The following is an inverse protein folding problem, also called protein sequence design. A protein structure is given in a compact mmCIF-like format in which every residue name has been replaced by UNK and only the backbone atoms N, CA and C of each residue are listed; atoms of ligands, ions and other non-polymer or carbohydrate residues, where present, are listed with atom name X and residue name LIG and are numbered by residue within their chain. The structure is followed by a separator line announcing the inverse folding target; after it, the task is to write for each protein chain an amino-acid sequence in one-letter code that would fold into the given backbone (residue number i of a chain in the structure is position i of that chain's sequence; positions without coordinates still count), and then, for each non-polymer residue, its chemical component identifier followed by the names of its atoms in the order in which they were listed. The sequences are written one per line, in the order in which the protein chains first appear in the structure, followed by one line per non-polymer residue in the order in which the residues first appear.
data_IF_604448112427
#
_entry.id   IF_604448112427
#
_cell.length_a   1.000
_cell.length_b   1.000
_cell.length_c   1.000
_cell.angle_alpha   90.00
_cell.angle_beta   90.00
_cell.angle_gamma   90.00
#
_symmetry.space_group_name_H-M   'P 1'
#
loop_
_entity.id
_entity.type
_entity.pdbx_description
1 polymer ?
#
# COMPACT_ATOMS: atom_id res chain seq x y z
N UNK A 1 57.21 9.52 49.75
CA UNK A 1 56.62 9.07 48.28
C UNK A 1 55.14 9.24 48.40
N UNK A 2 54.53 10.15 47.53
CA UNK A 2 52.95 10.02 47.27
C UNK A 2 52.85 9.53 45.71
N UNK A 3 51.95 8.52 45.60
CA UNK A 3 51.43 8.28 44.63
C UNK A 3 49.98 9.08 44.31
N UNK A 4 49.92 9.83 43.10
CA UNK A 4 49.09 10.42 42.78
C UNK A 4 48.19 9.42 41.49
N UNK A 5 46.58 9.00 42.08
CA UNK A 5 45.55 8.12 41.17
C UNK A 5 45.31 8.95 40.34
N UNK A 6 45.40 8.82 39.05
CA UNK A 6 45.01 9.53 37.72
C UNK A 6 43.73 8.76 38.13
N UNK A 7 42.31 9.04 37.76
CA UNK A 7 41.04 8.53 37.88
C UNK A 7 40.60 8.77 36.22
N UNK A 8 40.30 8.07 35.07
CA UNK A 8 40.15 8.56 33.80
C UNK A 8 38.74 8.18 33.44
N UNK A 9 38.13 9.75 33.36
CA UNK A 9 36.57 9.41 33.22
C UNK A 9 36.42 8.67 31.91
N UNK A 10 35.99 7.91 31.24
CA UNK A 10 35.62 7.48 29.64
C UNK A 10 34.02 7.88 29.60
N UNK A 11 33.29 9.15 29.02
CA UNK A 11 32.83 9.43 28.41
C UNK A 11 31.90 8.18 27.62
N UNK A 12 31.07 7.59 27.67
CA UNK A 12 30.41 6.95 26.41
C UNK A 12 29.56 7.77 25.88
N UNK A 13 29.61 7.79 24.51
CA UNK A 13 29.20 8.47 23.62
C UNK A 13 27.98 7.48 23.20
N UNK A 14 26.43 8.70 23.60
CA UNK A 14 25.20 7.72 23.46
C UNK A 14 25.14 8.25 21.98
N UNK A 15 25.33 7.83 21.05
CA UNK A 15 24.78 7.73 19.36
C UNK A 15 22.75 7.48 19.79
N UNK A 16 22.72 8.44 19.79
CA UNK A 16 20.82 8.09 19.36
C UNK A 16 20.58 8.72 17.80
N UNK A 17 20.77 7.11 17.35
CA UNK A 17 20.22 7.19 15.95
C UNK A 17 18.50 7.90 16.14
N UNK A 18 18.75 8.61 15.17
CA UNK A 18 17.27 9.38 15.19
C UNK A 18 16.92 9.22 14.17
N UNK A 19 16.00 8.18 13.97
CA UNK A 19 15.04 7.61 13.03
C UNK A 19 14.50 8.45 12.41
N UNK A 20 14.52 8.72 11.04
CA UNK A 20 14.32 9.75 10.06
C UNK A 20 12.85 9.29 9.51
N UNK A 21 11.73 9.92 10.20
CA UNK A 21 10.24 9.91 10.27
C UNK A 21 10.07 10.11 8.67
N UNK A 22 9.44 8.49 8.20
CA UNK A 22 9.38 8.66 6.21
C UNK A 22 8.16 9.93 6.49
N UNK A 23 8.21 10.57 5.41
CA UNK A 23 7.87 11.70 4.79
C UNK A 23 7.34 11.30 4.19
N UNK A 24 5.63 11.32 4.40
CA UNK A 24 4.59 10.91 3.38
C UNK A 24 4.35 12.46 2.57
N UNK A 25 3.99 11.55 1.04
CA UNK A 25 3.62 12.52 0.21
C UNK A 25 2.35 11.82 -0.70
N UNK A 26 1.59 12.71 -0.91
CA UNK A 26 0.15 12.38 -1.76
C UNK A 26 0.81 12.52 -3.48
N UNK A 27 0.03 11.72 -3.58
CA UNK A 27 0.33 10.80 -5.36
C UNK A 27 -1.04 10.87 -5.67
N UNK A 28 -0.83 11.45 -7.13
CA UNK A 28 -2.09 11.64 -7.60
C UNK A 28 -2.12 10.85 -9.46
N UNK A 29 -3.47 10.34 -9.75
CA UNK A 29 -3.31 10.66 -11.21
C UNK A 29 -4.39 10.84 -11.93
N UNK A 30 -4.83 12.07 -12.65
CA UNK A 30 -5.56 12.58 -13.40
C UNK A 30 -6.41 12.01 -14.18
N UNK A 31 -5.34 11.03 -15.01
CA UNK A 31 -5.95 10.12 -15.80
C UNK A 31 -6.60 8.34 -15.45
N UNK A 32 -6.44 8.43 -14.01
CA UNK A 32 -6.98 7.05 -13.06
C UNK A 32 -8.19 7.29 -12.31
N UNK A 33 -8.25 9.07 -11.88
CA UNK A 33 -9.42 9.54 -11.39
C UNK A 33 -8.83 9.28 -9.42
N UNK A 34 -7.88 8.78 -9.18
CA UNK A 34 -7.47 8.20 -8.17
C UNK A 34 -6.31 9.65 -7.29
N UNK A 35 -6.14 9.76 -5.91
CA UNK A 35 -5.03 9.78 -5.43
C UNK A 35 -4.55 9.36 -3.74
N UNK A 36 -3.53 8.99 -3.41
CA UNK A 36 -3.41 8.36 -2.26
C UNK A 36 -2.06 8.75 -1.85
N UNK A 37 -1.41 8.32 -0.53
CA UNK A 37 -0.24 8.94 -0.09
C UNK A 37 0.71 7.90 0.60
N UNK A 38 1.70 8.24 0.54
CA UNK A 38 2.77 7.21 0.88
C UNK A 38 4.23 7.41 0.98
N UNK A 39 4.81 6.78 1.84
CA UNK A 39 6.05 6.85 2.78
C UNK A 39 7.06 7.69 2.31
N UNK A 40 7.33 7.24 0.65
CA UNK A 40 8.46 7.70 0.01
C UNK A 40 8.38 7.53 -1.58
N UNK A 41 9.51 7.56 -2.66
CA UNK A 41 9.27 7.85 -3.96
C UNK A 41 8.45 6.15 -4.30
N UNK A 42 7.82 6.25 -5.35
CA UNK A 42 7.26 4.76 -5.91
C UNK A 42 7.90 4.61 -7.21
N UNK A 43 8.01 3.10 -7.31
CA UNK A 43 8.18 2.86 -8.88
C UNK A 43 7.24 2.29 -9.48
N UNK A 44 7.24 2.25 -10.50
CA UNK A 44 5.89 1.53 -11.26
C UNK A 44 6.93 0.27 -12.18
N UNK A 45 6.02 -0.94 -11.91
CA UNK A 45 5.94 -2.18 -12.67
C UNK A 45 5.02 -2.45 -13.41
N UNK A 46 5.01 -3.26 -14.43
CA UNK A 46 3.90 -4.23 -14.98
C UNK A 46 3.86 -4.70 -14.76
N UNK A 47 2.53 -5.30 -14.21
CA UNK A 47 2.31 -6.85 -13.84
C UNK A 47 0.95 -7.52 -14.69
N UNK A 48 0.82 -8.81 -14.24
CA UNK A 48 -0.36 -9.85 -14.89
C UNK A 48 -1.58 -9.53 -14.10
N UNK A 49 -2.56 -9.07 -14.38
CA UNK A 49 -3.82 -10.28 -13.26
C UNK A 49 -4.18 -11.38 -14.10
N UNK A 50 -4.39 -12.11 -13.30
CA UNK A 50 -5.06 -13.50 -13.83
C UNK A 50 -6.73 -14.12 -13.31
N UNK A 51 -7.73 -13.07 -13.62
CA UNK A 51 -9.15 -13.61 -13.50
C UNK A 51 -9.77 -14.50 -14.41
N UNK A 52 -10.21 -15.38 -13.36
CA UNK A 52 -11.61 -16.32 -14.35
C UNK A 52 -12.25 -15.23 -15.55
N UNK A 53 -12.94 -14.65 -14.60
CA UNK A 53 -14.08 -13.39 -15.14
C UNK A 53 -13.74 -12.23 -16.18
N UNK A 54 -11.98 -11.72 -15.60
CA UNK A 54 -11.39 -10.27 -16.35
C UNK A 54 -10.56 -11.30 -17.31
N UNK A 55 -9.91 -12.31 -17.35
CA UNK A 55 -9.10 -13.04 -17.87
C UNK A 55 -7.83 -12.44 -17.88
N UNK A 56 -6.81 -12.18 -18.52
CA UNK A 56 -5.32 -12.31 -18.43
C UNK A 56 -5.31 -10.31 -18.68
N UNK A 57 -4.88 -9.61 -17.78
CA UNK A 57 -5.18 -8.48 -17.97
C UNK A 57 -3.58 -7.54 -17.48
N UNK A 58 -3.57 -7.01 -18.12
CA UNK A 58 -1.91 -5.68 -17.42
C UNK A 58 -2.09 -4.19 -16.61
N UNK A 59 -1.48 -4.84 -15.15
CA UNK A 59 -1.68 -4.21 -14.53
C UNK A 59 -0.29 -3.05 -14.42
N UNK A 60 -0.70 -1.98 -13.84
CA UNK A 60 0.47 -0.62 -13.44
C UNK A 60 0.33 -1.38 -11.45
N UNK A 61 1.76 -1.13 -11.41
CA UNK A 61 2.08 -1.57 -10.04
C UNK A 61 2.90 -0.28 -9.55
N UNK A 62 2.30 0.57 -8.86
CA UNK A 62 2.97 1.54 -8.09
C UNK A 62 3.65 1.35 -6.62
N UNK A 63 5.30 0.96 -6.46
CA UNK A 63 5.31 0.15 -5.38
C UNK A 63 6.10 0.82 -4.40
N UNK A 64 6.15 0.68 -3.39
CA UNK A 64 7.59 1.49 -2.41
C UNK A 64 8.09 0.24 -0.99
N UNK A 65 9.15 0.40 -0.56
CA UNK A 65 9.30 -0.96 0.53
C UNK A 65 10.13 0.00 1.40
N UNK A 66 9.79 0.07 2.68
CA UNK A 66 10.51 1.14 4.28
C UNK A 66 10.26 0.32 5.28
N UNK A 67 10.88 0.20 5.87
CA UNK A 67 10.79 -0.36 7.38
C UNK A 67 10.42 -1.38 7.42
N UNK A 68 10.54 -2.37 6.02
CA UNK A 68 10.06 -3.98 6.56
C UNK A 68 8.32 -3.82 6.05
N UNK A 69 7.97 -2.69 5.34
CA UNK A 69 6.66 -2.73 4.74
C UNK A 69 6.68 -2.63 3.40
N UNK A 70 6.26 -3.35 2.65
CA UNK A 70 5.27 -3.05 1.32
C UNK A 70 4.61 -2.64 0.97
N UNK A 71 4.78 -1.00 0.57
CA UNK A 71 3.22 -0.60 -0.10
C UNK A 71 3.03 -0.92 -1.54
N UNK A 72 1.97 -0.92 -1.97
CA UNK A 72 1.58 -1.69 -3.55
C UNK A 72 0.26 -0.37 -3.66
N UNK A 73 0.04 0.12 -4.75
CA UNK A 73 -1.04 0.59 -5.33
C UNK A 73 -1.15 -0.28 -6.79
N UNK A 74 -2.26 -0.64 -6.92
CA UNK A 74 -2.00 -1.66 -7.94
C UNK A 74 -3.63 -1.03 -8.81
N UNK A 75 -3.29 -1.07 -10.16
CA UNK A 75 -4.36 -0.74 -11.22
C UNK A 75 -4.81 -2.15 -11.82
N UNK A 76 -6.03 -2.26 -12.57
CA UNK A 76 -5.94 -3.64 -13.47
C UNK A 76 -7.53 -2.18 -14.00
N UNK A 77 -7.11 -2.40 -15.48
CA UNK A 77 -7.79 -1.90 -16.50
C UNK A 77 -9.06 -3.17 -17.01
N UNK A 78 -10.27 -2.76 -16.67
CA UNK A 78 -11.07 -3.33 -17.32
C UNK A 78 -12.25 -2.72 -17.45
N UNK A 79 -12.24 -1.64 -18.62
CA UNK A 79 -13.42 -0.53 -18.92
C UNK A 79 -14.44 -1.36 -20.23
N UNK A 80 -13.50 -2.32 -20.73
CA UNK A 80 -14.48 -3.02 -21.73
C UNK A 80 -15.44 -4.07 -20.86
N UNK A 81 -15.08 -3.79 -19.51
CA UNK A 81 -15.85 -5.30 -18.53
C UNK A 81 -16.70 -3.90 -17.98
N UNK A 82 -17.12 -2.78 -18.29
CA UNK A 82 -17.52 -1.79 -16.87
C UNK A 82 -18.70 -2.24 -16.25
N UNK A 83 -19.91 -2.60 -16.83
CA UNK A 83 -21.13 -3.39 -16.12
C UNK A 83 -21.21 -4.66 -15.31
N UNK A 84 -19.78 -5.06 -15.17
CA UNK A 84 -19.61 -6.20 -14.72
C UNK A 84 -18.94 -6.09 -12.85
N UNK A 85 -19.02 -4.65 -12.66
CA UNK A 85 -18.37 -4.22 -11.32
C UNK A 85 -18.15 -5.30 -10.34
N UNK A 86 -19.49 -5.71 -10.16
CA UNK A 86 -19.72 -6.06 -8.52
C UNK A 86 -18.93 -7.83 -8.81
N UNK A 87 -18.97 -8.30 -9.91
CA UNK A 87 -18.41 -9.58 -9.93
C UNK A 87 -16.99 -9.52 -10.55
N UNK A 88 -16.29 -8.74 -11.30
CA UNK A 88 -14.78 -7.72 -10.85
C UNK A 88 -14.13 -7.53 -9.82
N UNK A 89 -14.79 -7.03 -8.63
CA UNK A 89 -14.63 -6.45 -7.34
C UNK A 89 -14.24 -7.89 -6.70
N UNK A 90 -15.85 -8.81 -6.85
CA UNK A 90 -15.62 -9.65 -5.86
C UNK A 90 -14.55 -11.01 -6.41
N UNK A 91 -13.76 -11.35 -7.60
CA UNK A 91 -12.84 -11.91 -7.97
C UNK A 91 -11.78 -11.83 -7.61
N UNK A 92 -11.41 -10.13 -8.06
CA UNK A 92 -10.07 -9.95 -7.32
C UNK A 92 -9.93 -9.68 -5.81
N UNK A 93 -11.17 -9.78 -4.87
CA UNK A 93 -11.06 -10.12 -3.52
C UNK A 93 -10.66 -11.16 -3.45
N UNK A 94 -11.44 -12.86 -3.79
CA UNK A 94 -11.57 -13.97 -4.03
C UNK A 94 -9.75 -13.92 -4.27
N UNK A 95 -9.23 -13.67 -5.48
CA UNK A 95 -8.24 -14.28 -5.62
C UNK A 95 -6.72 -13.41 -4.82
N UNK A 96 -7.17 -12.30 -3.94
CA UNK A 96 -6.49 -11.87 -2.85
C UNK A 96 -6.54 -12.62 -1.38
N UNK A 97 -7.87 -13.62 -1.48
CA UNK A 97 -8.01 -13.54 -0.17
C UNK A 97 -7.41 -15.55 -0.28
N UNK A 98 -6.85 -15.83 -1.84
CA UNK A 98 -6.62 -17.66 -2.01
C UNK A 98 -5.77 -18.58 -0.77
N UNK A 99 -6.79 -19.16 -0.02
CA UNK A 99 -5.72 -19.81 0.76
C UNK A 99 -4.81 -19.34 1.71
N UNK A 100 -5.26 -18.02 1.91
CA UNK A 100 -4.87 -17.20 3.23
C UNK A 100 -5.63 -16.94 4.41
N UNK A 101 -5.04 -16.63 5.41
CA UNK A 101 -6.34 -16.72 6.96
C UNK A 101 -6.54 -15.45 7.02
N UNK A 102 -8.03 -15.08 6.56
CA UNK A 102 -8.54 -14.06 6.75
C UNK A 102 -9.03 -13.57 8.01
N UNK A 103 -8.27 -12.15 8.43
CA UNK A 103 -8.42 -11.70 9.78
C UNK A 103 -9.54 -10.38 10.02
N UNK A 104 -9.42 -10.08 8.86
CA UNK A 104 -10.99 -8.80 8.65
C UNK A 104 -11.78 -8.79 6.78
N UNK A 105 -12.58 -8.50 7.24
CA UNK A 105 -13.37 -8.21 5.77
C UNK A 105 -14.36 -7.60 6.47
N UNK A 106 -14.25 -6.26 5.64
CA UNK A 106 -15.39 -5.42 5.62
C UNK A 106 -15.61 -4.16 4.60
N UNK A 107 -17.11 -3.83 4.54
CA UNK A 107 -17.01 -2.73 3.31
C UNK A 107 -16.41 -2.00 3.77
N UNK A 108 -16.01 -0.67 2.40
CA UNK A 108 -15.32 0.48 2.79
C UNK A 108 -16.27 1.07 1.35
N UNK A 109 -16.44 2.77 1.79
CA UNK A 109 -17.28 3.55 1.05
C UNK A 109 -15.83 4.81 1.05
N UNK A 110 -15.75 5.04 -0.43
CA UNK A 110 -14.82 6.21 -0.13
C UNK A 110 -15.46 7.17 -1.27
N UNK A 111 -15.18 8.55 -1.05
CA UNK A 111 -16.29 9.30 -2.14
C UNK A 111 -17.83 9.08 -3.39
N UNK A 112 -18.64 8.06 -2.51
CA UNK A 112 -19.65 7.22 -3.05
C UNK A 112 -19.19 6.17 -3.65
N UNK A 113 -17.57 5.82 -3.68
CA UNK A 113 -17.60 3.91 -4.74
C UNK A 113 -17.33 3.66 -3.20
N UNK A 114 -18.48 2.08 -3.18
CA UNK A 114 -18.18 0.99 -2.78
C UNK A 114 -16.93 0.08 -3.17
N UNK A 115 -16.52 -0.47 -1.95
CA UNK A 115 -16.04 -1.35 -2.09
C UNK A 115 -14.95 -2.41 -0.60
N UNK A 116 -14.10 -3.05 -0.74
CA UNK A 116 -13.95 -3.94 0.56
C UNK A 116 -12.47 -3.84 1.05
N UNK A 117 -12.22 -3.80 2.45
CA UNK A 117 -11.29 -4.27 2.96
C UNK A 117 -10.56 -4.98 3.63
N UNK A 118 -9.42 -5.60 3.42
CA UNK A 118 -9.41 -7.06 3.99
C UNK A 118 -8.32 -6.95 4.67
N UNK A 119 -7.60 -7.76 5.73
CA UNK A 119 -6.40 -8.34 6.02
C UNK A 119 -6.13 -9.44 6.13
N UNK A 120 -5.25 -9.71 5.77
CA UNK A 120 -5.43 -11.36 5.64
C UNK A 120 -3.61 -11.70 6.40
N UNK A 121 -3.30 -12.70 7.32
CA UNK A 121 -1.86 -13.32 7.16
C UNK A 121 -1.34 -13.78 6.18
N UNK A 122 -0.11 -13.68 5.53
CA UNK A 122 0.41 -14.65 4.76
C UNK A 122 1.06 -15.99 4.86
N UNK A 123 1.25 -17.14 3.98
CA UNK A 123 1.65 -18.71 4.29
C UNK A 123 2.47 -18.68 4.90
N UNK A 124 2.80 -19.21 5.67
CA UNK A 124 4.45 -19.87 5.94
C UNK A 124 5.15 -18.25 7.16
N UNK A 125 4.44 -17.80 7.23
CA UNK A 125 4.86 -16.71 8.12
C UNK A 125 5.30 -15.44 7.23
N UNK A 126 5.10 -15.31 6.23
CA UNK A 126 5.21 -14.09 5.14
C UNK A 126 4.91 -13.58 5.92
N UNK A 127 4.75 -12.35 6.92
CA UNK A 127 3.86 -11.54 6.91
C UNK A 127 2.25 -11.38 7.31
N UNK A 128 1.92 -10.05 7.27
CA UNK A 128 0.41 -9.54 7.15
C UNK A 128 0.30 -8.91 5.76
N UNK A 129 -0.97 -8.43 5.24
CA UNK A 129 -0.93 -7.43 4.80
C UNK A 129 -2.65 -7.09 4.47
N UNK A 130 -2.62 -5.98 4.75
CA UNK A 130 -4.16 -4.98 4.48
C UNK A 130 -4.14 -4.61 3.06
N UNK A 131 -5.40 -4.90 2.56
CA UNK A 131 -5.95 -4.10 1.41
C UNK A 131 -7.53 -3.51 1.17
N UNK A 132 -6.94 -2.97 0.52
CA UNK A 132 -8.55 -2.19 0.25
C UNK A 132 -8.88 -2.08 -1.86
N UNK A 133 -9.72 -3.06 -2.12
CA UNK A 133 -10.17 -2.55 -3.31
C UNK A 133 -11.69 -1.83 -3.69
N UNK A 134 -11.73 -1.13 -5.01
CA UNK A 134 -12.60 -0.26 -5.54
C UNK A 134 -12.83 -0.35 -6.20
N UNK A 135 -13.44 -0.29 -7.29
CA UNK A 135 -14.27 -0.58 -8.75
C UNK A 135 -14.77 1.18 -8.81
N UNK A 136 -13.90 1.53 -10.20
CA UNK A 136 -13.80 3.26 -10.19
C UNK A 136 -13.39 3.26 -11.75
N UNK A 137 -14.49 3.54 -12.87
CA UNK A 137 -14.63 4.03 -14.01
C UNK A 137 -13.94 2.97 -14.92
N UNK A 138 -14.68 1.92 -14.64
CA UNK A 138 -14.13 0.41 -14.85
C UNK A 138 -12.71 -0.03 -15.05
N UNK A 139 -12.43 0.59 -14.18
CA UNK A 139 -11.02 -0.12 -13.24
C UNK A 139 -11.24 -0.74 -11.89
N UNK A 140 -10.53 -1.78 -11.41
CA UNK A 140 -10.27 -2.41 -10.28
C UNK A 140 -8.75 -1.46 -9.52
N UNK A 141 -9.00 -0.52 -8.64
CA UNK A 141 -7.84 0.04 -8.19
C UNK A 141 -7.70 -0.54 -6.47
N UNK A 142 -6.57 -1.24 -6.66
CA UNK A 142 -6.61 -1.30 -4.75
C UNK A 142 -5.42 -0.80 -4.12
N UNK A 143 -5.18 -0.73 -3.16
CA UNK A 143 -4.06 -0.36 -2.26
C UNK A 143 -3.58 -1.54 -1.20
N UNK A 144 -2.44 -1.94 -1.52
CA UNK A 144 -1.96 -3.07 -0.67
C UNK A 144 -0.71 -2.94 0.31
N UNK A 145 -1.08 -3.08 1.78
CA UNK A 145 0.58 -2.89 2.32
C UNK A 145 0.60 -4.15 3.27
N UNK A 146 1.65 -4.73 2.94
CA UNK A 146 2.30 -5.94 3.79
C UNK A 146 3.28 -5.28 4.55
N UNK A 147 3.17 -6.05 5.75
CA UNK A 147 4.12 -5.57 6.41
C UNK A 147 5.00 -7.39 6.60
N UNK A 148 6.14 -7.23 6.23
CA UNK A 148 7.38 -8.33 6.56
C UNK A 148 7.74 -8.56 7.40
N UNK A 149 8.22 -9.90 8.00
CA UNK A 149 8.43 -10.62 9.12
C UNK A 149 9.36 -9.78 9.82
N UNK A 150 10.76 -8.97 8.97
CA UNK A 150 11.65 -8.34 9.45
C UNK A 150 11.48 -7.03 9.61
N UNK A 151 9.91 -6.11 10.08
CA UNK A 151 9.09 -5.09 10.86
C UNK A 151 9.18 -5.71 12.08
N UNK A 152 8.65 -6.94 12.32
CA UNK A 152 8.60 -7.92 13.60
C UNK A 152 6.96 -7.39 13.88
N UNK A 153 6.55 -6.15 13.85
CA UNK A 153 4.97 -5.17 14.29
C UNK A 153 4.19 -5.69 12.97
N UNK A 154 3.32 -6.77 12.74
CA UNK A 154 2.47 -7.05 12.26
C UNK A 154 1.07 -6.29 12.22
N UNK A 155 0.86 -5.75 13.42
CA UNK A 155 0.19 -4.19 13.70
C UNK A 155 0.16 -3.21 13.71
N UNK A 156 1.33 -3.06 12.73
CA UNK A 156 1.19 -1.54 12.20
C UNK A 156 0.74 -0.40 12.01
N UNK A 157 0.52 0.20 12.10
CA UNK A 157 -0.44 1.72 11.76
C UNK A 157 -0.08 2.21 10.52
N UNK A 158 0.71 2.23 10.07
CA UNK A 158 0.97 2.07 8.70
C UNK A 158 0.54 1.51 7.64
N UNK A 159 0.25 0.41 7.50
CA UNK A 159 -0.83 -0.37 7.03
C UNK A 159 -2.12 0.44 6.85
N UNK A 160 -2.67 0.83 8.11
CA UNK A 160 -4.24 1.26 7.90
C UNK A 160 -3.92 2.56 7.33
N UNK A 161 -2.90 3.41 7.61
CA UNK A 161 -2.88 4.70 7.59
C UNK A 161 -2.34 4.92 5.85
N UNK A 162 -2.03 4.09 5.18
CA UNK A 162 -1.73 4.22 3.82
C UNK A 162 -3.06 3.07 3.18
N UNK A 163 -3.59 2.37 3.29
CA UNK A 163 -4.95 1.51 2.63
C UNK A 163 -6.35 2.78 2.74
N UNK A 164 -6.23 3.61 3.87
CA UNK A 164 -7.06 4.18 4.03
C UNK A 164 -7.05 5.86 3.43
N UNK A 165 -5.67 6.18 2.81
CA UNK A 165 -5.17 7.18 2.00
C UNK A 165 -6.20 7.56 0.92
N UNK A 166 -6.54 6.41 0.54
CA UNK A 166 -6.93 6.37 -0.89
C UNK A 166 -8.32 7.76 -1.28
N UNK A 167 -8.53 8.01 -1.91
CA UNK A 167 -9.50 9.02 -2.87
C UNK A 167 -9.95 9.18 -4.18
N UNK A 168 -11.02 8.83 -4.77
CA UNK A 168 -11.11 9.50 -5.49
C UNK A 168 -12.26 11.11 -6.17
N UNK A 169 -11.33 11.25 -5.49
CA UNK A 169 -11.63 12.87 -6.08
C UNK A 169 -10.11 13.42 -5.88
N UNK A 170 -9.39 13.60 -7.18
CA UNK A 170 -8.28 14.42 -7.30
C UNK A 170 -7.84 15.54 -6.79
N UNK A 171 -8.85 16.36 -6.80
CA UNK A 171 -9.34 18.18 -6.67
C UNK A 171 -9.06 18.17 -4.81
N UNK A 172 -9.34 16.72 -4.41
CA UNK A 172 -8.70 17.15 -2.81
C UNK A 172 -7.11 16.67 -2.84
N UNK A 173 -6.43 16.20 -3.40
CA UNK A 173 -5.17 15.92 -3.40
C UNK A 173 -4.34 17.38 -2.84
N UNK A 174 -3.09 17.40 -1.91
CA UNK A 174 -2.37 18.46 -1.83
C UNK A 174 -2.09 19.13 -2.87
N UNK A 175 -1.66 20.89 -2.97
CA UNK A 175 -1.21 21.12 -4.00
C UNK A 175 -0.09 20.70 -4.78
N UNK A 176 0.96 20.01 -3.38
CA UNK A 176 2.30 19.86 -4.19
C UNK A 176 2.35 18.08 -4.13
N UNK A 177 1.40 17.75 -4.51
CA UNK A 177 0.49 16.16 -5.20
C UNK A 177 1.69 15.45 -6.20
N UNK A 178 2.81 14.78 -6.15
CA UNK A 178 3.04 13.91 -6.99
C UNK A 178 2.40 12.95 -8.26
N UNK A 179 2.25 14.16 -9.46
CA UNK A 179 1.70 12.89 -11.03
C UNK A 179 2.43 11.78 -10.73
N UNK A 180 1.43 10.91 -11.09
CA UNK A 180 2.17 9.22 -10.92
C UNK A 180 2.15 9.69 -12.45
N UNK A 181 3.06 8.75 -13.28
CA UNK A 181 3.17 8.21 -14.44
C UNK A 181 1.55 7.67 -14.72
N UNK A 182 1.64 7.78 -16.65
CA UNK A 182 0.29 7.27 -17.06
C UNK A 182 0.82 5.97 -17.52
N UNK A 183 -0.65 5.17 -17.60
CA UNK A 183 -0.13 4.17 -17.98
C UNK A 183 0.48 3.80 -19.47
N UNK A 184 1.38 3.36 -19.38
CA UNK A 184 1.75 2.97 -21.00
C UNK A 184 1.03 2.18 -22.08
N UNK A 185 0.74 2.62 -22.58
CA UNK A 185 -0.09 2.83 -24.05
C UNK A 185 0.33 1.04 -24.56
#
# INVERSE_FOLDING_TARGET
MRFAALAGLAGALVVTTVSAQAVWRAYISHPLDFAFAAPGELKVEKGTYRGEVAGPRETLVYKFVQDGIEYRAIVIDTTDMANNAATLLGEAEFMFQDKKKVLMDTFANVDRHLGRKLTIDLPNNGGRTSAAFYFVNGRIVSLQATVLPSNGDYDSPEMGRFVDSITFNPVRAADDAIELPPPSK
#
